data_IF_405165696288
#
_entry.id   IF_405165696288
#
_cell.length_a   1.000
_cell.length_b   1.000
_cell.length_c   1.000
_cell.angle_alpha   90.00
_cell.angle_beta   90.00
_cell.angle_gamma   90.00
#
_symmetry.space_group_name_H-M   'P 1'
#
loop_
_entity.id
_entity.type
_entity.pdbx_description
1 polymer ?
#
# COMPACT_ATOMS: atom_id res chain seq x y z
N UNK A 1 -1.12 9.77 72.92
CA UNK A 1 -2.59 9.18 71.90
C UNK A 1 -2.31 9.58 70.72
N UNK A 2 -1.74 8.57 69.61
CA UNK A 2 -1.76 8.99 68.19
C UNK A 2 -1.11 7.54 67.43
N UNK A 3 -2.41 6.54 67.21
CA UNK A 3 -2.45 5.66 66.13
C UNK A 3 -4.38 6.02 65.98
N UNK A 4 -4.56 6.41 64.06
CA UNK A 4 -5.57 5.56 63.51
C UNK A 4 -5.98 6.64 62.71
N UNK A 5 -5.15 6.64 61.21
CA UNK A 5 -5.41 7.66 60.26
C UNK A 5 -4.89 6.96 58.81
N UNK A 6 -3.88 5.34 59.21
CA UNK A 6 -3.53 4.78 57.93
C UNK A 6 -4.92 3.78 57.39
N UNK A 7 -5.62 3.12 58.05
CA UNK A 7 -6.33 2.37 57.60
C UNK A 7 -8.03 2.99 56.59
N UNK A 8 -8.02 4.02 57.48
CA UNK A 8 -9.15 4.76 56.42
C UNK A 8 -8.69 5.24 54.59
N UNK A 9 -7.42 5.57 54.69
CA UNK A 9 -7.30 5.84 53.49
C UNK A 9 -6.84 5.21 52.24
N UNK A 10 -6.62 3.45 52.95
CA UNK A 10 -6.25 2.36 51.69
C UNK A 10 -8.04 2.24 51.78
N UNK A 11 -8.62 2.25 52.83
CA UNK A 11 -9.89 1.76 52.17
C UNK A 11 -10.58 2.53 51.34
N UNK A 12 -10.78 3.77 51.45
CA UNK A 12 -10.95 4.49 50.38
C UNK A 12 -10.57 4.85 49.41
N UNK A 13 -9.10 4.37 48.97
CA UNK A 13 -8.45 3.84 47.13
C UNK A 13 -8.77 2.41 46.95
N UNK A 14 -9.16 1.33 47.85
CA UNK A 14 -9.86 0.33 47.35
C UNK A 14 -11.10 0.21 46.83
N UNK A 15 -11.97 1.06 47.46
CA UNK A 15 -12.93 1.38 47.17
C UNK A 15 -13.29 2.08 46.10
N UNK A 16 -12.44 3.38 45.24
CA UNK A 16 -12.09 3.67 44.24
C UNK A 16 -11.95 2.69 43.12
N UNK A 17 -10.77 2.01 43.52
CA UNK A 17 -10.18 0.96 42.44
C UNK A 17 -11.46 -0.08 42.18
N UNK A 18 -12.19 -0.39 43.09
CA UNK A 18 -13.19 -1.55 42.67
C UNK A 18 -14.53 -0.82 42.05
N UNK A 19 -14.93 0.24 42.13
CA UNK A 19 -15.91 1.44 41.59
C UNK A 19 -15.24 1.58 40.10
N UNK A 20 -13.96 1.36 39.77
CA UNK A 20 -13.35 1.79 38.45
C UNK A 20 -13.47 0.49 37.78
N UNK A 21 -13.36 -0.54 38.33
CA UNK A 21 -13.22 -1.98 37.57
C UNK A 21 -14.93 -2.16 37.55
N UNK A 22 -15.59 -1.81 38.25
CA UNK A 22 -17.06 -1.87 38.03
C UNK A 22 -17.42 -1.35 36.57
N UNK A 23 -16.89 0.26 36.40
CA UNK A 23 -17.38 0.95 35.65
C UNK A 23 -16.96 0.52 34.20
N UNK A 24 -15.76 -0.35 34.26
CA UNK A 24 -14.82 -0.84 33.06
C UNK A 24 -15.80 -1.91 32.44
N UNK A 25 -16.37 -2.93 33.45
CA UNK A 25 -17.07 -4.46 32.91
C UNK A 25 -18.11 -3.70 32.90
N UNK A 26 -19.14 -3.00 33.15
CA UNK A 26 -20.44 -2.05 32.71
C UNK A 26 -20.12 -1.86 31.19
N UNK A 27 -18.89 -1.04 31.08
CA UNK A 27 -19.04 -0.56 29.45
C UNK A 27 -18.52 -1.70 28.53
N UNK A 28 -18.06 -2.59 28.87
CA UNK A 28 -17.61 -3.99 27.77
C UNK A 28 -18.82 -4.61 27.54
N UNK A 29 -19.26 -4.98 28.24
CA UNK A 29 -21.22 -5.33 28.39
C UNK A 29 -22.04 -4.72 27.33
N UNK A 30 -21.70 -3.60 27.85
CA UNK A 30 -22.65 -2.95 26.98
C UNK A 30 -22.21 -2.58 25.60
N UNK A 31 -20.52 -2.33 25.40
CA UNK A 31 -20.53 -2.01 24.15
C UNK A 31 -20.47 -3.75 23.13
N UNK A 32 -20.36 -4.82 24.16
CA UNK A 32 -20.90 -6.40 23.46
C UNK A 32 -22.32 -6.09 22.91
N UNK A 33 -23.31 -5.34 23.62
CA UNK A 33 -25.07 -5.95 23.24
C UNK A 33 -25.25 -4.89 21.80
N UNK A 34 -24.14 -3.62 21.79
CA UNK A 34 -24.45 -2.97 20.67
C UNK A 34 -23.93 -3.40 19.59
N UNK A 35 -22.83 -4.14 19.52
CA UNK A 35 -21.90 -4.89 18.67
C UNK A 35 -23.41 -6.06 18.09
N UNK A 36 -23.66 -6.88 19.49
CA UNK A 36 -24.33 -8.09 18.61
C UNK A 36 -25.51 -7.56 18.11
N UNK A 37 -26.09 -6.29 18.69
CA UNK A 37 -27.47 -6.02 17.84
C UNK A 37 -27.04 -5.12 16.32
N UNK A 38 -25.82 -4.90 16.31
CA UNK A 38 -25.49 -4.65 14.76
C UNK A 38 -25.29 -5.64 13.53
N UNK A 39 -24.40 -7.12 14.38
CA UNK A 39 -24.53 -8.03 13.63
C UNK A 39 -25.57 -8.67 13.59
N UNK A 40 -27.00 -9.12 14.12
CA UNK A 40 -27.58 -9.36 13.86
C UNK A 40 -28.58 -8.41 12.51
N UNK A 41 -28.95 -7.31 12.61
CA UNK A 41 -29.40 -6.35 11.75
C UNK A 41 -28.84 -6.62 10.37
N UNK A 42 -27.50 -7.24 10.39
CA UNK A 42 -26.76 -7.14 9.52
C UNK A 42 -27.13 -8.68 8.18
N UNK A 43 -27.44 -8.88 8.87
CA UNK A 43 -28.04 -10.43 7.97
C UNK A 43 -29.81 -11.12 7.49
N UNK A 44 -29.75 -10.23 6.19
CA UNK A 44 -30.66 -10.85 5.28
C UNK A 44 -30.40 -11.49 4.69
N UNK A 45 -30.64 -13.07 4.69
CA UNK A 45 -30.72 -14.17 3.88
C UNK A 45 -31.69 -14.08 2.57
N UNK A 46 -29.93 -14.42 1.11
CA UNK A 46 -30.26 -14.58 0.06
C UNK A 46 -30.44 -15.91 -0.11
N UNK A 47 -31.92 -16.23 -1.20
CA UNK A 47 -32.28 -17.54 -0.94
C UNK A 47 -32.24 -17.47 -2.86
N UNK A 48 -31.72 -18.48 -3.01
CA UNK A 48 -32.01 -18.85 -4.73
C UNK A 48 -33.24 -19.49 -5.70
N UNK A 49 -33.51 -19.24 -6.22
CA UNK A 49 -34.34 -19.59 -7.48
C UNK A 49 -34.37 -19.03 -8.86
N UNK A 50 -33.81 -20.32 -9.88
CA UNK A 50 -33.91 -19.87 -10.84
C UNK A 50 -35.07 -20.02 -11.37
N UNK A 51 -35.26 -19.38 -12.65
CA UNK A 51 -36.28 -20.12 -13.89
C UNK A 51 -36.13 -19.07 -15.11
N UNK A 52 -36.26 -19.63 -16.14
CA UNK A 52 -36.28 -18.57 -17.64
C UNK A 52 -37.63 -18.48 -18.22
N UNK A 53 -37.48 -17.07 -18.87
CA UNK A 53 -38.66 -16.41 -19.90
C UNK A 53 -38.04 -15.49 -20.58
N UNK A 54 -38.43 -15.93 -21.96
CA UNK A 54 -37.96 -14.63 -23.20
C UNK A 54 -38.26 -12.64 -23.29
N UNK A 55 -37.12 -12.58 -23.64
CA UNK A 55 -37.48 -11.85 -25.13
C UNK A 55 -38.53 -10.55 -25.02
N UNK A 56 -38.14 -8.87 -24.64
CA UNK A 56 -38.44 -7.82 -25.46
C UNK A 56 -38.18 -6.82 -25.58
N UNK A 57 -37.71 -6.14 -26.88
CA UNK A 57 -37.13 -4.90 -26.91
C UNK A 57 -37.32 -3.56 -26.42
N UNK A 58 -36.05 -2.94 -26.09
CA UNK A 58 -36.26 -1.10 -26.16
C UNK A 58 -36.87 -0.51 -24.82
N UNK A 59 -36.08 0.55 -24.24
CA UNK A 59 -36.41 1.52 -23.52
C UNK A 59 -34.67 2.01 -23.01
N UNK A 60 -34.57 3.63 -24.05
CA UNK A 60 -33.41 4.59 -23.46
C UNK A 60 -33.80 4.87 -21.59
N UNK A 61 -32.65 4.91 -21.27
CA UNK A 61 -32.61 6.11 -20.13
C UNK A 61 -32.76 5.65 -18.93
N UNK A 62 -31.88 5.00 -17.88
CA UNK A 62 -31.48 5.69 -17.00
C UNK A 62 -30.63 5.33 -15.81
N UNK A 63 -29.15 5.29 -16.18
CA UNK A 63 -28.36 4.88 -15.06
C UNK A 63 -28.12 5.96 -14.16
N UNK A 64 -29.05 6.11 -13.23
CA UNK A 64 -28.59 6.55 -11.69
C UNK A 64 -28.04 5.77 -11.48
N UNK A 65 -26.14 5.27 -11.75
CA UNK A 65 -25.33 4.32 -10.94
C UNK A 65 -25.30 5.36 -9.57
N UNK A 66 -25.94 4.39 -8.71
CA UNK A 66 -26.11 4.70 -7.46
C UNK A 66 -24.44 4.91 -6.92
N UNK A 67 -24.78 6.26 -6.56
CA UNK A 67 -23.11 7.27 -5.76
C UNK A 67 -22.54 5.92 -4.12
N UNK A 68 -21.82 5.12 -4.35
CA UNK A 68 -21.64 4.99 -3.12
C UNK A 68 -20.04 5.04 -3.33
N UNK A 69 -20.29 6.52 -2.33
CA UNK A 69 -19.00 7.12 -1.82
C UNK A 69 -18.26 5.83 -1.91
N UNK A 70 -17.09 5.53 -2.37
CA UNK A 70 -16.03 5.04 -1.83
C UNK A 70 -14.79 6.35 -1.57
N UNK A 71 -14.72 6.46 0.11
CA UNK A 71 -14.17 7.54 0.62
C UNK A 71 -12.41 7.74 -0.50
N UNK A 72 -12.30 8.82 -0.85
CA UNK A 72 -10.96 9.00 -1.31
C UNK A 72 -9.66 8.37 -0.53
N UNK A 73 -9.31 7.48 -1.40
CA UNK A 73 -7.65 6.80 -0.86
C UNK A 73 -6.95 6.79 -1.96
N UNK A 74 -7.36 7.04 -3.58
CA UNK A 74 -6.23 6.64 -4.64
C UNK A 74 -5.93 7.95 -4.72
N UNK A 75 -4.57 8.11 -5.47
CA UNK A 75 -3.42 9.43 -6.16
C UNK A 75 -3.26 9.25 -7.67
N UNK A 76 -3.71 9.71 -8.46
CA UNK A 76 -3.23 10.21 -9.55
C UNK A 76 -1.93 10.18 -9.93
N UNK A 77 -1.00 8.86 -10.26
CA UNK A 77 0.35 8.66 -10.53
C UNK A 77 0.93 9.46 -11.41
N UNK A 78 0.33 9.61 -12.20
CA UNK A 78 0.98 11.44 -13.16
C UNK A 78 1.45 12.54 -12.40
N UNK A 79 -0.13 12.55 -11.02
CA UNK A 79 0.32 13.87 -10.51
C UNK A 79 1.63 13.69 -9.55
N UNK A 80 1.82 12.40 -9.20
CA UNK A 80 2.89 12.14 -7.71
C UNK A 80 4.17 12.38 -9.04
N UNK A 81 4.22 11.25 -10.19
CA UNK A 81 5.41 11.54 -11.14
C UNK A 81 6.40 13.13 -11.16
N UNK A 82 5.10 13.71 -11.61
CA UNK A 82 5.53 15.37 -11.61
C UNK A 82 5.98 15.93 -10.29
N UNK A 83 5.15 15.81 -9.23
CA UNK A 83 5.25 16.13 -8.11
C UNK A 83 6.53 15.99 -7.30
N UNK A 84 7.34 14.37 -7.23
CA UNK A 84 8.97 13.79 -7.01
C UNK A 84 9.75 14.38 -7.85
N UNK A 85 9.78 14.80 -9.24
CA UNK A 85 10.44 15.09 -10.10
C UNK A 85 10.54 16.58 -9.87
N UNK A 86 9.46 17.69 -9.62
CA UNK A 86 10.23 19.05 -8.98
C UNK A 86 10.77 19.01 -7.76
N UNK A 87 10.19 17.89 -6.86
CA UNK A 87 10.92 17.77 -5.47
C UNK A 87 12.54 17.76 -5.39
N UNK A 88 12.69 16.55 -6.39
CA UNK A 88 13.73 16.49 -6.97
C UNK A 88 15.41 17.33 -7.67
N UNK A 89 14.55 18.11 -8.23
CA UNK A 89 14.62 19.57 -8.92
C UNK A 89 15.10 20.68 -7.95
N UNK A 90 14.63 20.48 -6.69
CA UNK A 90 15.01 21.52 -5.95
C UNK A 90 13.70 22.83 -5.66
N UNK A 91 13.06 22.25 -6.39
CA UNK A 91 11.37 23.36 -6.91
C UNK A 91 9.98 22.91 -6.26
N UNK A 92 9.42 24.36 -5.90
CA UNK A 92 8.58 24.03 -4.87
C UNK A 92 7.58 23.14 -5.97
N UNK A 93 7.10 22.01 -5.97
CA UNK A 93 5.92 21.10 -6.12
C UNK A 93 4.71 21.41 -6.33
N UNK A 94 4.03 21.61 -8.00
CA UNK A 94 2.82 21.80 -7.90
C UNK A 94 1.81 21.08 -7.39
N UNK A 95 0.63 21.33 -6.46
CA UNK A 95 -0.39 20.74 -5.43
C UNK A 95 0.08 20.80 -4.44
N UNK A 96 1.45 21.37 -3.96
CA UNK A 96 1.78 21.26 -2.75
C UNK A 96 1.00 22.35 -1.72
N UNK A 97 0.18 21.86 -0.67
CA UNK A 97 -1.29 22.16 0.12
C UNK A 97 -0.91 22.10 1.18
N UNK A 98 0.28 21.69 1.85
CA UNK A 98 0.85 21.25 3.72
C UNK A 98 -0.08 20.00 3.92
N UNK A 99 -0.96 19.32 2.94
CA UNK A 99 -1.81 18.25 3.40
C UNK A 99 -0.40 16.87 3.41
N UNK A 100 -0.65 16.28 4.80
CA UNK A 100 0.65 14.95 4.83
C UNK A 100 -0.58 13.88 4.33
N UNK A 101 0.36 13.24 3.09
CA UNK A 101 -0.09 11.84 2.41
C UNK A 101 1.01 10.86 2.59
N UNK A 102 0.97 9.54 3.13
CA UNK A 102 1.90 8.79 3.12
C UNK A 102 1.48 7.76 1.53
N UNK A 103 2.57 7.37 1.32
CA UNK A 103 2.00 6.40 0.12
C UNK A 103 2.85 5.16 0.64
N UNK A 104 2.30 3.88 1.10
CA UNK A 104 3.39 3.09 1.46
C UNK A 104 3.65 2.00 0.14
N UNK A 105 4.73 1.85 -0.17
CA UNK A 105 4.89 1.04 -1.21
C UNK A 105 6.23 -0.21 -1.18
N UNK A 106 5.59 -1.38 -1.97
CA UNK A 106 6.65 -2.39 -1.59
C UNK A 106 6.77 -3.21 -3.01
N UNK A 107 8.54 -3.01 -3.09
CA UNK A 107 9.17 -3.79 -4.34
C UNK A 107 8.73 -5.52 -4.34
N UNK A 108 9.59 -6.04 -5.35
CA UNK A 108 10.32 -7.29 -5.49
C UNK A 108 8.92 -8.27 -4.91
N UNK A 109 7.79 -8.22 -5.10
CA UNK A 109 6.61 -9.09 -4.65
C UNK A 109 5.82 -9.71 -5.85
N UNK A 110 5.22 -10.76 -5.37
CA UNK A 110 4.81 -11.35 -4.19
C UNK A 110 5.61 -12.21 -3.86
N UNK A 111 6.04 -12.28 -2.42
CA UNK A 111 6.46 -13.38 -1.79
C UNK A 111 5.81 -14.28 -0.81
N UNK A 112 5.75 -15.20 -1.11
CA UNK A 112 4.85 -16.40 0.11
C UNK A 112 5.28 -16.16 1.43
N UNK A 113 6.24 -16.10 2.09
CA UNK A 113 6.47 -15.57 3.13
C UNK A 113 6.25 -14.20 4.06
N UNK A 114 6.52 -13.11 2.77
CA UNK A 114 6.41 -11.54 3.78
C UNK A 114 5.44 -10.97 2.71
N UNK A 115 4.92 -11.53 1.61
CA UNK A 115 3.69 -10.56 1.47
C UNK A 115 2.25 -10.77 1.97
N UNK A 116 2.51 -12.18 2.77
CA UNK A 116 1.01 -12.15 3.51
C UNK A 116 0.88 -11.47 4.60
N UNK A 117 2.19 -11.12 5.47
CA UNK A 117 2.61 -10.91 6.65
C UNK A 117 1.79 -9.32 6.63
N UNK A 118 3.09 -8.87 5.57
CA UNK A 118 2.46 -7.64 4.79
C UNK A 118 1.38 -6.44 4.86
N UNK A 119 0.33 -7.84 4.11
CA UNK A 119 -1.32 -7.56 3.78
C UNK A 119 -2.02 -8.01 5.41
N UNK A 120 -1.63 -8.72 6.10
CA UNK A 120 -2.60 -8.89 7.13
C UNK A 120 -2.33 -7.75 8.32
N UNK A 121 -0.90 -6.87 8.28
CA UNK A 121 -0.90 -5.72 8.94
C UNK A 121 -1.65 -4.35 8.56
N UNK A 122 -1.48 -4.31 7.10
CA UNK A 122 -2.30 -3.44 6.39
C UNK A 122 -3.78 -3.52 6.70
N UNK A 123 -4.35 -4.92 7.16
CA UNK A 123 -5.71 -4.89 6.97
C UNK A 123 -6.13 -4.82 8.77
N UNK A 124 -5.31 -4.77 9.18
CA UNK A 124 -4.84 -4.61 10.90
C UNK A 124 -5.32 -3.29 10.95
N UNK A 125 -4.64 -2.41 10.25
CA UNK A 125 -4.26 -1.24 10.73
C UNK A 125 -5.11 -0.57 10.06
N UNK A 126 -6.35 -0.55 9.05
CA UNK A 126 -7.01 -0.12 8.59
C UNK A 126 -6.12 0.82 7.02
N UNK A 127 -5.03 0.74 6.82
CA UNK A 127 -4.36 1.25 5.62
C UNK A 127 -4.34 0.35 4.43
N UNK A 128 -4.35 0.99 3.05
CA UNK A 128 -3.70 0.55 1.82
C UNK A 128 -2.31 0.62 1.41
N UNK A 129 -1.90 -0.30 0.72
CA UNK A 129 -0.62 0.46 0.35
C UNK A 129 -0.23 -0.14 -1.94
N UNK A 130 0.73 0.44 -2.41
CA UNK A 130 0.72 0.06 -3.91
C UNK A 130 1.78 -0.70 -3.97
N UNK A 131 1.52 -2.15 -4.25
CA UNK A 131 2.75 -3.16 -4.60
C UNK A 131 3.23 -3.39 -6.20
N UNK A 132 4.48 -3.06 -6.45
CA UNK A 132 5.02 -3.11 -7.21
C UNK A 132 5.58 -4.48 -7.85
N UNK A 133 4.95 -4.82 -8.84
CA UNK A 133 5.18 -6.63 -8.91
C UNK A 133 6.04 -6.88 -9.55
N UNK A 134 7.27 -7.77 -9.44
CA UNK A 134 7.68 -8.58 -10.68
C UNK A 134 6.98 -9.98 -11.36
N UNK A 135 7.15 -9.77 -12.69
CA UNK A 135 5.91 -10.78 -13.46
C UNK A 135 6.46 -12.26 -13.48
N UNK A 136 7.79 -12.37 -13.04
CA UNK A 136 8.56 -13.50 -13.09
C UNK A 136 7.73 -14.35 -11.86
N UNK A 137 7.02 -13.65 -10.77
CA UNK A 137 6.99 -13.89 -9.31
C UNK A 137 5.33 -14.29 -9.37
N UNK A 138 5.03 -13.25 -10.30
CA UNK A 138 3.33 -13.15 -10.21
C UNK A 138 2.91 -14.60 -10.77
N UNK A 139 3.41 -14.82 -12.05
CA UNK A 139 3.77 -16.22 -12.94
C UNK A 139 3.90 -17.39 -12.30
N UNK A 140 4.59 -17.39 -11.06
CA UNK A 140 5.73 -18.18 -10.54
C UNK A 140 4.47 -20.06 -10.30
N UNK A 141 3.36 -19.74 -9.32
CA UNK A 141 2.63 -20.58 -8.88
C UNK A 141 1.71 -20.29 -8.26
N UNK A 142 0.78 -21.06 -7.65
CA UNK A 142 -0.88 -20.83 -7.30
C UNK A 142 -1.17 -19.71 -6.07
N UNK A 143 0.36 -20.18 -5.44
CA UNK A 143 0.30 -19.37 -4.19
C UNK A 143 0.51 -17.79 -4.35
N UNK A 144 1.73 -17.64 -5.10
CA UNK A 144 1.79 -16.67 -5.86
C UNK A 144 0.35 -15.76 -6.46
N UNK A 145 0.02 -16.36 -7.17
CA UNK A 145 -1.53 -15.77 -7.37
C UNK A 145 -2.41 -15.39 -6.91
N UNK A 146 -2.64 -16.18 -5.93
CA UNK A 146 -3.80 -16.23 -4.88
C UNK A 146 -3.38 -14.99 -3.62
N UNK A 147 -1.96 -14.27 -3.44
CA UNK A 147 -1.56 -13.03 -3.08
C UNK A 147 -1.80 -12.10 -4.10
N UNK A 148 -1.47 -11.91 -5.12
CA UNK A 148 -2.01 -10.69 -6.29
C UNK A 148 -3.42 -10.76 -6.41
N UNK A 149 -4.32 -12.09 -6.29
CA UNK A 149 -5.83 -11.47 -6.09
C UNK A 149 -5.93 -10.68 -4.90
N UNK A 150 -5.10 -11.38 -3.41
CA UNK A 150 -5.65 -10.82 -2.00
C UNK A 150 -4.96 -9.20 -2.31
N UNK A 151 -4.07 -9.18 -2.94
CA UNK A 151 -3.63 -7.41 -2.94
C UNK A 151 -5.01 -6.65 -2.91
N UNK A 152 -5.13 -6.65 -4.42
CA UNK A 152 -6.35 -6.07 -4.97
C UNK A 152 -8.09 -6.10 -4.23
N UNK A 153 -8.10 -7.33 -3.84
CA UNK A 153 -9.61 -7.95 -3.23
C UNK A 153 -9.30 -6.97 -1.31
N UNK A 154 -8.18 -7.21 -1.06
CA UNK A 154 -8.06 -6.03 0.32
C UNK A 154 -7.86 -4.14 -0.14
N UNK A 155 -8.30 -3.72 -1.39
CA UNK A 155 -7.85 -2.80 -1.67
C UNK A 155 -6.49 -1.94 -1.64
N UNK A 156 -5.95 -2.87 -2.31
CA UNK A 156 -4.22 -2.14 -2.39
C UNK A 156 -4.17 -1.94 -3.61
N UNK A 157 -3.46 -1.18 -4.28
CA UNK A 157 -3.04 -1.45 -5.54
C UNK A 157 -1.78 -2.00 -6.07
N UNK A 158 -2.05 -2.22 -7.59
CA UNK A 158 -0.68 -2.41 -7.88
C UNK A 158 -0.26 -1.99 -9.16
N UNK A 159 1.00 -1.86 -9.12
CA UNK A 159 2.27 -1.49 -10.50
C UNK A 159 2.99 -2.21 -10.94
N UNK A 160 3.62 -2.04 -11.72
CA UNK A 160 4.72 -3.11 -12.50
C UNK A 160 6.03 -3.23 -12.23
N UNK A 161 7.07 -3.73 -11.49
CA UNK A 161 7.84 -3.87 -11.57
C UNK A 161 9.16 -4.21 -12.52
N UNK A 162 8.80 -4.86 -13.81
CA UNK A 162 9.22 -5.71 -14.79
C UNK A 162 9.29 -6.80 -14.55
N UNK A 163 9.41 -7.79 -15.35
CA UNK A 163 8.97 -9.50 -15.23
C UNK A 163 10.27 -9.90 -14.59
N UNK A 164 11.48 -10.05 -15.42
CA UNK A 164 12.74 -10.33 -15.19
C UNK A 164 13.74 -9.83 -14.13
N UNK A 165 13.27 -8.60 -13.68
CA UNK A 165 14.08 -7.60 -12.39
C UNK A 165 15.32 -7.93 -12.84
N UNK A 166 15.74 -8.20 -14.24
CA UNK A 166 17.28 -8.81 -14.61
C UNK A 166 18.21 -7.41 -15.26
N UNK A 167 18.60 -6.48 -14.34
CA UNK A 167 19.59 -6.01 -14.47
C UNK A 167 20.59 -5.20 -15.95
N UNK A 168 21.00 -7.04 -16.52
CA UNK A 168 21.96 -6.93 -17.22
C UNK A 168 20.70 -6.73 -18.81
N UNK A 169 19.83 -7.61 -18.84
CA UNK A 169 18.88 -7.54 -19.48
C UNK A 169 18.01 -6.37 -19.99
N UNK A 170 17.48 -5.25 -18.53
CA UNK A 170 17.04 -4.24 -18.98
C UNK A 170 18.51 -2.98 -19.18
N UNK A 171 19.09 -3.22 -18.55
CA UNK A 171 19.74 -1.88 -18.86
C UNK A 171 21.26 -2.96 -19.36
N UNK A 172 21.86 -3.33 -20.14
CA UNK A 172 23.00 -3.88 -20.42
C UNK A 172 24.49 -2.86 -20.75
N UNK A 173 25.19 -3.08 -20.31
CA UNK A 173 26.20 -1.98 -19.92
C UNK A 173 26.25 -1.20 -19.31
N UNK A 174 25.14 -0.67 -18.80
CA UNK A 174 24.53 0.29 -17.93
C UNK A 174 23.66 1.31 -18.65
N UNK A 175 23.05 1.09 -19.63
CA UNK A 175 22.52 1.88 -20.33
C UNK A 175 20.66 1.12 -20.33
N UNK A 176 19.67 2.08 -20.79
CA UNK A 176 18.83 1.89 -21.03
C UNK A 176 18.24 0.72 -22.37
N UNK A 177 17.84 0.01 -22.36
CA UNK A 177 17.38 -0.75 -23.62
C UNK A 177 16.00 -0.79 -23.55
N UNK A 178 15.59 0.19 -24.52
CA UNK A 178 13.63 0.47 -24.70
C UNK A 178 13.03 -0.91 -24.98
N UNK A 179 13.95 -1.69 -25.86
CA UNK A 179 12.88 -3.02 -26.28
C UNK A 179 13.19 -3.59 -25.46
N UNK A 180 13.73 -3.83 -24.54
CA UNK A 180 13.85 -4.84 -23.60
C UNK A 180 13.10 -4.54 -22.18
N UNK A 181 13.23 -3.45 -22.21
CA UNK A 181 12.05 -2.49 -20.44
C UNK A 181 10.79 -2.63 -21.18
N UNK A 182 10.29 -2.42 -22.65
CA UNK A 182 8.45 -2.07 -22.98
C UNK A 182 8.83 -3.68 -22.83
N UNK A 183 9.41 -4.43 -23.62
CA UNK A 183 8.62 -6.09 -23.74
C UNK A 183 8.49 -6.86 -22.30
N UNK A 184 9.24 -6.25 -20.97
CA UNK A 184 9.39 -6.95 -19.53
C UNK A 184 7.80 -6.16 -19.50
N UNK A 185 7.84 -4.87 -19.32
CA UNK A 185 6.36 -4.20 -18.64
C UNK A 185 5.08 -5.04 -19.24
N UNK A 186 5.64 -4.70 -20.86
CA UNK A 186 4.26 -5.68 -21.55
C UNK A 186 4.22 -7.22 -21.16
N UNK A 187 5.13 -7.86 -20.51
CA UNK A 187 4.97 -9.10 -20.16
C UNK A 187 4.47 -9.26 -18.42
N UNK A 188 4.94 -8.35 -17.65
CA UNK A 188 4.33 -8.30 -16.50
C UNK A 188 2.78 -7.95 -16.51
N UNK A 189 2.59 -7.12 -17.41
CA UNK A 189 0.95 -6.11 -17.64
C UNK A 189 0.43 -7.19 -17.86
N UNK A 190 0.34 -8.81 -18.93
CA UNK A 190 0.13 -9.70 -19.10
C UNK A 190 -0.03 -10.58 -18.18
N UNK A 191 0.70 -10.94 -17.08
CA UNK A 191 0.91 -12.12 -16.09
C UNK A 191 -0.45 -10.95 -15.38
N UNK A 192 -0.25 -10.16 -14.62
CA UNK A 192 -1.18 -9.66 -14.48
C UNK A 192 -2.50 -9.37 -14.49
N UNK A 193 -3.04 -9.64 -15.97
CA UNK A 193 -4.25 -9.69 -16.54
C UNK A 193 -4.85 -11.03 -16.49
N UNK A 194 -3.53 -12.15 -16.94
CA UNK A 194 -4.12 -13.20 -17.09
C UNK A 194 -4.01 -13.43 -15.05
N UNK A 195 -3.98 -13.06 -14.25
CA UNK A 195 -4.40 -13.56 -12.74
C UNK A 195 -5.68 -12.78 -12.41
N UNK A 196 -5.74 -11.71 -12.67
CA UNK A 196 -6.58 -10.61 -11.92
C UNK A 196 -8.18 -10.62 -13.36
N UNK A 197 -7.87 -11.03 -15.08
CA UNK A 197 -8.82 -10.25 -15.26
C UNK A 197 -8.35 -9.57 -16.82
N UNK A 198 -9.19 -9.71 -17.67
CA UNK A 198 -8.87 -8.50 -19.18
C UNK A 198 -8.46 -7.07 -18.64
N UNK A 199 -9.78 -6.99 -17.71
CA UNK A 199 -10.19 -5.68 -17.60
C UNK A 199 -9.40 -5.52 -16.64
N UNK A 200 -8.77 -5.49 -16.06
CA UNK A 200 -7.11 -5.37 -14.96
C UNK A 200 -6.43 -4.28 -15.96
N UNK A 201 -5.93 -3.05 -15.30
CA UNK A 201 -5.37 -2.04 -15.63
C UNK A 201 -4.07 -1.60 -14.25
N UNK A 202 -3.15 -0.70 -14.84
CA UNK A 202 -2.06 -0.36 -14.07
C UNK A 202 -1.20 0.99 -14.94
N UNK A 203 -1.37 1.83 -14.73
CA UNK A 203 -0.54 3.19 -15.11
C UNK A 203 0.72 3.23 -13.96
N UNK A 204 0.86 2.38 -13.07
CA UNK A 204 1.84 2.87 -12.00
C UNK A 204 2.95 2.08 -12.51
N UNK A 205 4.79 2.54 -12.58
CA UNK A 205 5.72 1.26 -13.04
C UNK A 205 6.62 2.21 -12.46
N UNK A 206 7.39 1.00 -11.71
CA UNK A 206 8.85 1.35 -10.92
C UNK A 206 9.57 0.76 -11.54
N UNK A 207 10.97 1.26 -11.96
CA UNK A 207 11.93 0.61 -12.65
C UNK A 207 13.26 -0.14 -11.42
N UNK A 208 13.53 -1.17 -11.80
CA UNK A 208 14.52 -2.43 -10.99
C UNK A 208 15.36 -0.63 -10.90
N UNK A 209 15.95 -0.47 -9.59
CA UNK A 209 17.05 0.43 -8.91
C UNK A 209 16.72 1.66 -8.88
N UNK A 210 15.17 1.92 -9.37
CA UNK A 210 14.63 3.23 -9.33
C UNK A 210 15.26 3.72 -10.82
N UNK A 211 14.19 4.99 -11.48
CA UNK A 211 14.35 5.76 -12.66
C UNK A 211 15.57 6.71 -12.57
N UNK A 212 15.81 7.68 -11.61
CA UNK A 212 16.63 8.44 -10.85
C UNK A 212 17.97 7.74 -11.41
N UNK A 213 18.69 6.52 -10.82
CA UNK A 213 19.55 5.95 -11.11
C UNK A 213 20.03 5.27 -12.47
N UNK A 214 19.16 5.71 -13.43
CA UNK A 214 19.18 5.26 -15.16
C UNK A 214 19.68 6.47 -16.05
N UNK A 215 18.75 7.31 -15.44
CA UNK A 215 18.47 8.98 -16.05
C UNK A 215 19.70 9.73 -15.91
N UNK A 216 20.67 9.21 -14.68
CA UNK A 216 22.05 9.81 -14.74
C UNK A 216 23.32 8.97 -15.17
N UNK A 217 22.75 7.98 -15.92
CA UNK A 217 23.80 7.14 -16.64
C UNK A 217 23.46 7.44 -18.10
N UNK A 218 22.12 7.45 -18.22
CA UNK A 218 21.64 7.20 -19.49
C UNK A 218 20.55 8.24 -19.83
N UNK A 219 20.95 9.83 -19.99
CA UNK A 219 19.79 10.78 -19.78
C UNK A 219 18.84 10.61 -21.21
N UNK A 220 19.54 10.24 -22.45
CA UNK A 220 18.79 10.33 -23.48
C UNK A 220 17.94 8.93 -23.66
N UNK A 221 18.45 7.63 -22.92
CA UNK A 221 17.97 6.38 -22.75
C UNK A 221 16.46 6.72 -21.57
N UNK A 222 16.40 7.31 -21.00
CA UNK A 222 15.31 7.85 -20.11
C UNK A 222 14.39 8.46 -20.97
N UNK A 223 14.94 9.51 -21.49
CA UNK A 223 13.82 10.44 -22.17
C UNK A 223 12.67 9.46 -23.26
N UNK A 224 13.78 8.60 -24.19
CA UNK A 224 13.14 7.66 -24.61
C UNK A 224 12.05 6.57 -24.00
N UNK A 225 12.46 6.08 -23.01
CA UNK A 225 11.81 5.14 -22.64
C UNK A 225 10.57 5.42 -21.31
N UNK A 226 10.82 7.02 -21.07
CA UNK A 226 9.91 8.16 -20.44
C UNK A 226 8.42 7.99 -21.37
N UNK A 227 8.75 8.91 -22.49
CA UNK A 227 7.98 8.46 -23.68
C UNK A 227 7.22 8.12 -24.40
N UNK A 228 8.02 6.28 -24.00
CA UNK A 228 7.06 5.18 -24.48
C UNK A 228 6.24 5.00 -23.46
N UNK A 229 6.48 5.10 -22.32
CA UNK A 229 5.37 4.67 -21.05
C UNK A 229 4.19 5.96 -21.18
N UNK A 230 4.91 7.18 -21.54
CA UNK A 230 3.53 7.98 -21.30
C UNK A 230 2.72 7.92 -22.65
N UNK A 231 3.06 7.49 -23.89
CA UNK A 231 2.29 6.98 -24.97
C UNK A 231 0.80 5.80 -24.56
N UNK A 232 1.80 4.98 -23.73
CA UNK A 232 0.56 4.41 -23.01
C UNK A 232 -0.03 4.61 -21.77
N UNK A 233 0.03 5.63 -21.50
CA UNK A 233 -0.14 6.16 -20.19
C UNK A 233 0.11 5.44 -18.79
N UNK A 234 1.27 5.27 -19.34
CA UNK A 234 2.25 4.87 -17.94
C UNK A 234 2.96 5.41 -17.30
N UNK A 235 3.31 5.02 -16.01
CA UNK A 235 4.07 6.67 -15.40
C UNK A 235 5.03 6.14 -14.71
N UNK A 236 6.16 6.75 -14.68
CA UNK A 236 7.62 6.45 -13.59
C UNK A 236 7.24 6.42 -12.25
N UNK A 237 7.10 5.95 -11.26
CA UNK A 237 6.78 6.48 -9.86
C UNK A 237 8.40 6.09 -9.29
N UNK A 238 9.42 6.55 -8.63
CA UNK A 238 10.50 6.60 -7.57
C UNK A 238 9.89 6.61 -5.96
N UNK A 239 10.61 7.36 -5.35
CA UNK A 239 10.17 7.03 -3.94
C UNK A 239 11.45 8.60 -3.53
N UNK A 240 10.46 9.15 -2.65
CA UNK A 240 10.95 10.51 -1.92
C UNK A 240 11.59 9.86 -0.62
N UNK A 241 11.39 8.88 0.15
CA UNK A 241 11.31 7.92 1.53
C UNK A 241 11.90 6.72 1.56
N UNK A 242 12.44 5.85 2.59
CA UNK A 242 12.44 4.83 2.09
C UNK A 242 12.57 4.16 3.44
N UNK A 243 12.53 3.30 3.89
CA UNK A 243 12.97 2.32 5.34
C UNK A 243 14.33 1.93 5.51
N UNK A 244 15.20 1.50 4.13
CA UNK A 244 16.60 1.29 4.17
C UNK A 244 17.03 -0.19 4.54
N UNK A 245 15.74 -1.26 3.89
CA UNK A 245 15.89 -2.26 4.27
C UNK A 245 16.57 -3.04 2.68
N UNK A 246 17.07 -2.07 1.81
CA UNK A 246 17.78 -2.51 0.47
C UNK A 246 19.14 -1.72 1.08
N UNK A 247 19.33 -0.73 2.01
CA UNK A 247 20.79 -0.33 1.86
C UNK A 247 21.42 -0.51 2.70
N UNK A 248 22.32 -0.23 2.89
CA UNK A 248 23.69 -0.45 3.69
C UNK A 248 24.78 -1.99 3.37
N UNK A 249 25.63 -1.93 4.54
CA UNK A 249 26.55 -3.08 4.41
C UNK A 249 25.95 -4.46 4.92
N UNK A 250 25.06 -4.40 5.71
CA UNK A 250 24.77 -5.42 6.76
C UNK A 250 22.87 -5.37 6.82
N UNK A 251 22.34 -6.52 7.11
CA UNK A 251 20.81 -6.68 7.02
C UNK A 251 20.50 -6.07 8.59
N UNK A 252 19.56 -5.12 8.05
CA UNK A 252 19.44 -3.87 9.30
C UNK A 252 18.26 -4.78 9.60
N UNK A 253 17.69 -4.61 11.33
CA UNK A 253 16.54 -5.02 11.88
C UNK A 253 15.42 -4.06 11.82
N UNK A 254 14.28 -4.25 12.57
CA UNK A 254 13.29 -3.67 12.60
C UNK A 254 13.08 -2.65 12.76
N UNK A 255 13.99 -2.32 14.06
CA UNK A 255 14.44 -0.66 14.56
C UNK A 255 15.16 -0.27 13.65
N UNK A 256 15.91 -0.25 13.30
CA UNK A 256 16.61 0.22 12.55
C UNK A 256 16.41 0.42 11.27
N UNK A 257 15.03 0.13 10.81
CA UNK A 257 14.35 -0.04 9.35
C UNK A 257 13.34 1.20 9.74
N UNK A 258 12.80 1.26 11.30
CA UNK A 258 12.21 1.78 12.01
C UNK A 258 12.54 3.52 12.18
N UNK A 259 13.85 3.80 12.22
CA UNK A 259 14.64 4.45 12.63
C UNK A 259 14.98 5.60 11.28
N UNK A 260 15.14 4.48 10.29
CA UNK A 260 15.83 4.95 8.73
C UNK A 260 14.17 5.89 8.37
N UNK A 261 13.28 5.04 8.39
CA UNK A 261 11.82 5.16 7.49
C UNK A 261 11.74 6.47 8.21
N UNK A 262 11.43 6.79 9.67
CA UNK A 262 11.57 8.28 10.57
C UNK A 262 11.99 9.45 9.90
N UNK A 263 13.45 8.60 9.64
CA UNK A 263 14.65 9.94 9.58
C UNK A 263 14.57 10.46 8.01
N UNK A 264 14.33 9.00 7.12
CA UNK A 264 13.72 9.45 5.61
C UNK A 264 12.41 10.18 5.09
N UNK A 265 11.36 9.63 6.23
CA UNK A 265 9.90 10.31 5.74
C UNK A 265 10.29 12.13 6.12
N UNK A 266 11.08 12.68 7.54
CA UNK A 266 11.36 13.94 7.52
C UNK A 266 9.77 14.58 7.68
N UNK A 267 9.68 15.87 7.10
CA UNK A 267 8.74 16.46 7.38
C UNK A 267 8.10 16.54 5.76
N UNK A 268 8.22 15.78 5.09
CA UNK A 268 7.17 15.48 3.64
C UNK A 268 6.02 15.93 3.82
N UNK A 269 5.20 16.81 2.67
CA UNK A 269 3.50 16.73 2.54
C UNK A 269 3.85 15.52 2.12
N UNK A 270 4.13 14.56 1.04
CA UNK A 270 3.65 13.72 0.52
C UNK A 270 4.93 12.59 0.31
N UNK A 271 4.87 11.44 1.46
CA UNK A 271 5.67 10.61 1.66
C UNK A 271 5.18 9.56 0.48
N UNK A 272 6.82 9.05 -0.22
CA UNK A 272 6.38 7.99 -1.04
C UNK A 272 7.23 6.77 -0.54
N UNK A 273 7.24 5.90 0.56
CA UNK A 273 7.81 5.29 1.11
C UNK A 273 8.34 4.14 0.61
N UNK A 274 9.56 3.67 -0.45
CA UNK A 274 9.96 2.38 -0.36
C UNK A 274 10.83 1.60 0.78
N UNK A 275 9.80 0.31 0.46
CA UNK A 275 9.73 -0.79 1.27
C UNK A 275 9.93 -2.00 0.41
N UNK A 276 10.45 -3.21 0.58
CA UNK A 276 10.73 -4.18 -0.16
C UNK A 276 9.59 -5.67 0.67
N UNK A 277 8.52 -6.26 -0.01
CA UNK A 277 7.74 -7.30 0.28
C UNK A 277 8.49 -8.89 -0.04
N UNK A 278 9.79 -8.42 -0.79
CA UNK A 278 10.21 -10.32 -1.29
C UNK A 278 11.04 -11.16 0.01
N UNK A 279 11.41 -11.79 -0.67
CA UNK A 279 11.63 -13.42 0.52
C UNK A 279 12.98 -12.80 1.55
N UNK A 280 13.11 -12.79 2.52
CA UNK A 280 14.51 -12.43 3.24
C UNK A 280 14.14 -11.24 3.82
N UNK A 281 13.21 -10.37 3.78
CA UNK A 281 12.36 -8.70 4.28
C UNK A 281 11.70 -9.08 5.36
N UNK A 282 11.65 -9.66 6.07
CA UNK A 282 10.58 -10.38 7.41
C UNK A 282 11.17 -9.45 8.29
N UNK A 283 12.28 -8.14 8.39
CA UNK A 283 12.39 -7.02 9.18
C UNK A 283 11.44 -6.54 8.87
N UNK A 284 11.34 -6.18 7.80
CA UNK A 284 10.32 -5.04 6.94
C UNK A 284 8.83 -5.13 7.53
N UNK A 285 8.31 -6.18 7.55
CA UNK A 285 6.70 -6.58 8.14
C UNK A 285 7.11 -6.10 9.34
N UNK A 286 7.86 -7.00 10.47
CA UNK A 286 8.55 -6.39 11.60
C UNK A 286 7.80 -4.57 12.17
N UNK A 287 9.23 -4.14 11.06
CA UNK A 287 8.96 -2.68 11.10
C UNK A 287 7.68 -1.96 10.62
N UNK A 288 7.15 -2.34 10.08
CA UNK A 288 5.88 -1.75 9.22
C UNK A 288 4.90 -1.23 10.55
N UNK A 289 4.17 -1.69 11.58
CA UNK A 289 3.02 -1.45 12.30
C UNK A 289 3.36 -0.05 13.01
N UNK A 290 5.16 0.38 13.40
CA UNK A 290 5.71 1.26 14.00
C UNK A 290 5.60 2.16 13.22
N UNK A 291 6.18 1.93 11.39
CA UNK A 291 5.60 3.01 10.53
C UNK A 291 4.89 3.67 10.34
N UNK A 292 3.32 2.78 10.73
CA UNK A 292 1.86 2.91 10.71
C UNK A 292 1.53 3.94 11.49
N UNK A 293 2.38 3.65 12.64
CA UNK A 293 1.69 4.37 13.76
C UNK A 293 2.21 5.90 13.91
N UNK A 294 3.60 6.02 13.53
CA UNK A 294 4.59 6.99 13.53
C UNK A 294 3.98 7.94 12.78
N UNK A 295 3.64 7.70 11.25
CA UNK A 295 2.31 8.46 9.97
C UNK A 295 1.14 8.66 10.76
N UNK A 296 0.48 7.73 11.56
CA UNK A 296 -0.58 8.51 11.92
C UNK A 296 -0.42 9.60 12.86
N UNK A 297 0.61 9.11 13.97
CA UNK A 297 0.79 10.27 14.79
C UNK A 297 1.06 11.50 14.09
N UNK A 298 2.05 11.44 13.23
CA UNK A 298 2.41 12.68 12.30
C UNK A 298 0.85 13.67 11.60
N UNK A 299 -0.41 12.57 11.70
CA UNK A 299 -1.28 13.53 11.09
C UNK A 299 -0.99 13.12 9.69
N UNK A 300 -0.54 12.10 8.67
CA UNK A 300 -0.06 11.39 7.66
C UNK A 300 -1.81 10.71 7.37
N UNK A 301 -2.79 11.31 6.12
CA UNK A 301 -3.69 10.31 5.51
C UNK A 301 -2.90 9.41 4.77
N UNK A 302 -3.53 7.65 4.60
CA UNK A 302 -3.13 6.94 3.65
C UNK A 302 -3.77 6.59 2.27
N UNK A 303 -2.72 6.63 1.12
CA UNK A 303 -3.60 6.46 -0.39
C UNK A 303 -2.84 5.34 -1.15
N UNK A 304 -3.23 4.98 -1.85
CA UNK A 304 -2.62 4.48 -3.00
C UNK A 304 -2.59 4.74 -4.19
N UNK A 305 -1.63 4.23 -4.92
CA UNK A 305 -1.27 4.91 -6.64
C UNK A 305 -1.52 4.24 -7.61
N UNK A 306 -2.40 4.99 -8.37
CA UNK A 306 -3.19 4.35 -9.60
C UNK A 306 -2.77 5.37 -11.04
#
# INVERSE_FOLDING_TARGET
MKRNNSNSTKNIKRARITILVIAVALLVIIGSIVAAQKFSAGSKTVQAASSTGESSNDDKENSDSVNKESNGSVEDVAYLEKYIEQQEKNQKPDGADGKKVAYLTFDDGPSTTVTPQILDILKSEDVHATFFLIGKYVDKDDASKNLVKREVAEGNAIGIHSYSHDYGYLFPKGKINLENCMSDFDKTDKALKNVLGEDFSTRSIRFPGGQETWSKKDPQGAEKVDKALHEKDWHQIDWNALSGDAEGTHKKNADELIQEAIKSIGNREKALILMHDTYGKEETAKALPRIIEYLKQQGYEFKIIE
#
